data_IF_400290467738
#
_entry.id   IF_400290467738
#
_cell.length_a   1.000
_cell.length_b   1.000
_cell.length_c   1.000
_cell.angle_alpha   90.00
_cell.angle_beta   90.00
_cell.angle_gamma   90.00
#
_symmetry.space_group_name_H-M   'P 1'
#
loop_
_entity.id
_entity.type
_entity.pdbx_description
1 polymer ?
#
# COMPACT_ATOMS: atom_id res chain seq x y z
N UNK A 1 -43.34 13.14 9.69
CA UNK A 1 -42.65 12.65 8.65
C UNK A 1 -42.41 11.45 8.71
N UNK A 2 -43.30 10.39 8.29
CA UNK A 2 -42.79 9.14 8.11
C UNK A 2 -41.61 8.81 7.24
N UNK A 3 -40.47 7.91 8.07
CA UNK A 3 -39.48 7.71 7.38
C UNK A 3 -39.89 7.02 6.25
N UNK A 4 -39.32 7.46 4.87
CA UNK A 4 -39.52 6.52 3.50
C UNK A 4 -38.60 5.70 3.27
N UNK A 5 -38.42 4.80 4.40
CA UNK A 5 -37.42 4.20 4.13
C UNK A 5 -37.51 2.78 3.10
N UNK A 6 -37.10 2.29 1.91
CA UNK A 6 -37.57 1.44 1.05
C UNK A 6 -38.01 -0.23 1.70
N UNK A 7 -39.13 -0.25 2.06
CA UNK A 7 -39.38 -1.49 2.11
C UNK A 7 -39.08 -2.96 1.33
N UNK A 8 -38.36 -3.89 1.70
CA UNK A 8 -38.40 -5.19 1.25
C UNK A 8 -39.21 -6.10 1.83
N UNK A 9 -39.96 -6.46 0.69
CA UNK A 9 -40.54 -7.97 1.01
C UNK A 9 -39.91 -9.28 1.01
N UNK A 10 -38.93 -9.73 1.96
CA UNK A 10 -38.16 -10.45 1.83
C UNK A 10 -39.13 -11.93 2.21
N UNK A 11 -39.04 -13.23 1.28
CA UNK A 11 -39.30 -14.64 1.94
C UNK A 11 -38.17 -15.71 2.72
N UNK A 12 -38.37 -15.67 3.49
CA UNK A 12 -37.19 -16.77 4.06
C UNK A 12 -37.95 -17.99 4.72
N UNK A 13 -36.97 -18.73 4.22
CA UNK A 13 -37.29 -20.32 4.97
C UNK A 13 -37.42 -20.11 6.21
N UNK A 14 -38.17 -21.07 7.03
CA UNK A 14 -38.19 -20.75 8.54
C UNK A 14 -37.02 -21.59 9.76
N UNK A 15 -36.37 -21.96 9.04
CA UNK A 15 -35.31 -22.69 9.95
C UNK A 15 -34.08 -21.10 9.32
N UNK A 16 -33.96 -20.09 8.37
CA UNK A 16 -33.16 -19.10 8.35
C UNK A 16 -34.05 -18.42 9.16
N UNK A 17 -35.15 -17.91 9.08
CA UNK A 17 -36.00 -16.48 10.23
C UNK A 17 -35.70 -17.55 11.82
N UNK A 18 -35.64 -18.65 11.98
CA UNK A 18 -35.20 -18.95 13.52
C UNK A 18 -33.76 -18.33 13.60
N UNK A 19 -32.83 -18.51 12.99
CA UNK A 19 -31.18 -18.19 13.38
C UNK A 19 -31.63 -16.82 13.06
N UNK A 20 -32.10 -15.98 12.44
CA UNK A 20 -31.79 -14.55 12.39
C UNK A 20 -32.31 -14.02 13.48
N UNK A 21 -33.16 -14.53 14.05
CA UNK A 21 -33.71 -14.26 15.50
C UNK A 21 -33.61 -14.40 16.58
N UNK A 22 -32.66 -15.41 16.69
CA UNK A 22 -31.96 -15.78 17.83
C UNK A 22 -30.56 -15.16 18.42
N UNK A 23 -29.99 -14.84 16.33
CA UNK A 23 -28.80 -13.68 16.81
C UNK A 23 -29.73 -12.32 17.01
N UNK A 24 -30.16 -11.78 16.60
CA UNK A 24 -30.89 -10.36 17.07
C UNK A 24 -31.16 -10.65 18.38
N UNK A 25 -31.51 -11.48 19.41
CA UNK A 25 -32.19 -11.98 20.95
C UNK A 25 -30.24 -11.92 21.59
N UNK A 26 -29.42 -12.42 20.90
CA UNK A 26 -27.94 -12.23 21.25
C UNK A 26 -27.25 -10.61 21.25
N UNK A 27 -27.25 -10.54 20.18
CA UNK A 27 -26.82 -9.10 19.81
C UNK A 27 -27.75 -7.73 20.54
N UNK A 28 -28.94 -7.96 21.00
CA UNK A 28 -29.97 -7.04 22.20
C UNK A 28 -30.66 -6.25 20.66
N UNK A 29 -30.85 -6.67 19.44
CA UNK A 29 -31.24 -5.92 18.25
C UNK A 29 -32.49 -6.67 18.15
N UNK A 30 -33.33 -5.84 17.15
CA UNK A 30 -34.62 -5.51 16.64
C UNK A 30 -34.44 -6.95 15.73
N UNK A 31 -34.93 -7.91 15.01
CA UNK A 31 -34.61 -8.99 13.78
C UNK A 31 -34.63 -7.98 12.33
N UNK A 32 -35.13 -7.11 12.24
CA UNK A 32 -34.90 -6.07 11.18
C UNK A 32 -33.89 -5.31 11.23
N UNK A 33 -33.02 -4.72 13.03
CA UNK A 33 -31.95 -4.12 12.50
C UNK A 33 -30.85 -5.05 12.44
N UNK A 34 -31.06 -6.77 13.13
CA UNK A 34 -30.00 -7.46 12.80
C UNK A 34 -30.13 -7.69 10.99
N UNK A 35 -30.91 -7.79 11.06
CA UNK A 35 -31.23 -7.83 9.48
C UNK A 35 -30.16 -7.14 8.05
N UNK A 36 -30.69 -5.85 8.70
CA UNK A 36 -29.75 -4.52 8.22
C UNK A 36 -28.47 -4.81 8.44
N UNK A 37 -28.18 -4.90 9.57
CA UNK A 37 -26.61 -4.69 10.10
C UNK A 37 -26.07 -5.85 9.33
N UNK A 38 -26.63 -6.92 8.95
CA UNK A 38 -26.02 -8.09 8.66
C UNK A 38 -25.49 -7.81 6.75
N UNK A 39 -26.98 -7.29 6.28
CA UNK A 39 -26.47 -7.02 5.17
C UNK A 39 -25.41 -5.90 4.58
N UNK A 40 -25.29 -4.84 5.72
CA UNK A 40 -24.17 -3.65 5.36
C UNK A 40 -23.22 -4.40 5.46
N UNK A 41 -22.79 -5.21 6.68
CA UNK A 41 -21.44 -6.24 6.58
C UNK A 41 -21.16 -6.73 5.22
N UNK A 42 -22.04 -7.57 4.77
CA UNK A 42 -22.10 -8.23 3.22
C UNK A 42 -21.89 -7.41 2.11
N UNK A 43 -22.23 -5.98 2.03
CA UNK A 43 -22.58 -5.16 1.12
C UNK A 43 -22.02 -3.73 1.81
N UNK A 44 -20.84 -3.78 1.91
CA UNK A 44 -20.49 -2.04 2.44
C UNK A 44 -21.15 -1.18 1.72
N UNK A 45 -21.56 0.06 2.06
CA UNK A 45 -21.65 1.22 1.39
C UNK A 45 -20.21 1.62 0.77
N UNK A 46 -19.96 1.59 -0.71
CA UNK A 46 -18.40 1.97 -1.18
C UNK A 46 -17.96 3.50 -0.76
N UNK A 47 -19.52 4.73 -1.11
CA UNK A 47 -18.75 5.44 -0.07
C UNK A 47 -18.75 5.55 0.77
N UNK A 48 -18.30 4.86 2.14
CA UNK A 48 -17.86 4.79 3.70
C UNK A 48 -16.77 4.85 3.84
N UNK A 49 -15.79 4.43 3.04
CA UNK A 49 -14.90 4.36 2.96
C UNK A 49 -13.84 5.25 2.12
N UNK A 50 -14.95 5.94 0.98
CA UNK A 50 -13.72 6.56 -0.06
C UNK A 50 -13.00 7.51 0.23
N UNK A 51 -12.93 8.25 1.91
CA UNK A 51 -11.92 8.81 1.96
C UNK A 51 -10.98 8.58 3.02
N UNK A 52 -10.85 6.93 3.44
CA UNK A 52 -10.11 6.34 3.29
C UNK A 52 -9.36 6.15 2.58
N UNK A 53 -10.08 5.30 1.16
CA UNK A 53 -9.15 4.66 0.58
C UNK A 53 -8.15 6.51 -0.66
N UNK A 54 -8.84 7.69 -0.31
CA UNK A 54 -7.89 8.80 -1.03
C UNK A 54 -6.46 8.93 -0.21
N UNK A 55 -6.87 8.44 1.31
CA UNK A 55 -5.31 8.84 2.18
C UNK A 55 -4.64 7.57 1.75
N UNK A 56 -4.82 6.20 1.39
CA UNK A 56 -4.04 4.89 0.98
C UNK A 56 -3.68 5.39 -0.59
N UNK A 57 -4.05 6.12 -1.79
CA UNK A 57 -3.86 7.09 -2.45
C UNK A 57 -2.73 8.00 -2.37
N UNK A 58 -2.86 9.30 -1.31
CA UNK A 58 -1.61 9.92 -0.71
C UNK A 58 -0.73 9.38 -0.56
N UNK A 59 -0.69 8.52 0.63
CA UNK A 59 0.30 7.51 1.11
C UNK A 59 1.34 6.89 -0.13
N UNK A 60 0.39 6.59 -1.10
CA UNK A 60 1.33 5.38 -2.44
C UNK A 60 2.10 6.66 -2.95
N UNK A 61 1.43 7.90 -3.39
CA UNK A 61 2.01 9.44 -3.88
C UNK A 61 3.50 9.27 -2.97
N UNK A 62 3.29 9.29 -2.11
CA UNK A 62 3.96 10.32 -0.88
C UNK A 62 5.69 9.13 -0.39
N UNK A 63 5.28 7.57 -1.06
CA UNK A 63 6.11 6.61 -0.51
C UNK A 63 6.62 6.53 -1.96
N UNK A 64 6.20 7.05 -3.41
CA UNK A 64 7.10 7.31 -4.74
C UNK A 64 8.02 8.49 -4.75
N UNK A 65 7.81 9.52 -4.09
CA UNK A 65 8.41 10.48 -4.06
C UNK A 65 9.56 10.31 -2.75
N UNK A 66 9.22 9.72 -1.93
CA UNK A 66 10.53 9.32 -1.34
C UNK A 66 11.54 8.08 -1.74
N UNK A 67 11.21 7.33 -2.70
CA UNK A 67 12.34 6.65 -3.75
C UNK A 67 12.92 7.12 -4.30
N UNK A 68 12.09 8.33 -5.28
CA UNK A 68 13.07 9.04 -6.13
C UNK A 68 13.93 9.82 -5.61
N UNK A 69 13.89 10.40 -4.21
CA UNK A 69 14.89 11.09 -3.16
C UNK A 69 15.62 9.94 -2.90
N UNK A 70 15.81 9.16 -2.51
CA UNK A 70 16.29 7.86 -2.35
C UNK A 70 17.99 7.69 -3.60
N UNK A 71 16.99 6.96 -4.18
CA UNK A 71 17.57 6.70 -5.63
C UNK A 71 18.71 7.89 -5.93
N UNK A 72 18.06 9.32 -6.14
CA UNK A 72 18.74 10.64 -6.12
C UNK A 72 20.32 10.81 -5.22
N UNK A 73 20.01 10.32 -3.73
CA UNK A 73 20.87 10.36 -3.00
C UNK A 73 22.03 9.38 -3.22
N UNK A 74 21.06 8.48 -3.53
CA UNK A 74 22.25 6.53 -3.62
C UNK A 74 23.46 7.11 -4.81
N UNK A 75 22.81 7.68 -5.92
CA UNK A 75 23.59 8.00 -7.31
C UNK A 75 24.32 9.20 -6.74
N UNK A 76 24.39 10.17 -5.88
CA UNK A 76 25.00 11.27 -5.75
C UNK A 76 26.29 10.90 -4.52
N UNK A 77 25.66 9.80 -3.92
CA UNK A 77 26.76 9.05 -2.63
C UNK A 77 27.15 8.10 -3.54
N UNK A 78 27.23 7.80 -4.71
CA UNK A 78 28.06 6.58 -5.28
C UNK A 78 28.84 7.55 -6.30
N UNK A 79 28.71 8.71 -7.18
CA UNK A 79 29.49 9.23 -7.33
C UNK A 79 30.81 9.82 -6.81
N UNK A 80 30.03 10.22 -5.32
CA UNK A 80 31.15 11.24 -4.25
C UNK A 80 32.63 10.27 -4.22
N UNK A 81 31.72 8.99 -3.77
CA UNK A 81 32.85 7.89 -3.73
C UNK A 81 33.64 7.74 -4.63
N UNK A 82 33.66 7.69 -5.97
CA UNK A 82 34.32 6.99 -6.88
C UNK A 82 35.03 8.29 -7.35
N UNK A 83 34.69 9.67 -6.97
CA UNK A 83 35.42 10.83 -6.95
C UNK A 83 36.48 10.60 -5.92
N UNK A 84 36.12 10.51 -5.00
CA UNK A 84 37.31 10.76 -3.95
C UNK A 84 38.43 9.04 -3.77
N UNK A 85 37.70 8.46 -4.49
CA UNK A 85 38.30 6.99 -4.84
C UNK A 85 39.55 7.23 -5.94
N UNK A 86 38.97 8.00 -6.84
CA UNK A 86 39.80 8.22 -8.03
C UNK A 86 41.33 9.05 -7.67
N UNK A 87 40.60 10.44 -6.77
CA UNK A 87 41.83 10.94 -6.65
C UNK A 87 42.87 10.93 -5.88
N UNK A 88 42.25 9.71 -4.38
CA UNK A 88 43.07 9.07 -3.91
C UNK A 88 43.94 7.95 -4.10
N UNK A 89 44.02 7.35 -5.52
CA UNK A 89 44.49 6.29 -6.37
C UNK A 89 45.13 7.01 -7.65
N UNK A 90 44.46 8.46 -8.21
CA UNK A 90 45.32 8.57 -9.23
C UNK A 90 47.10 8.46 -9.17
N UNK A 91 47.54 9.11 -8.36
CA UNK A 91 48.94 9.23 -8.11
C UNK A 91 49.31 7.46 -8.58
N UNK A 92 48.72 6.45 -8.20
CA UNK A 92 49.32 5.09 -7.81
C UNK A 92 48.86 4.58 -9.47
N UNK A 93 47.76 5.18 -10.29
CA UNK A 93 47.48 4.82 -11.73
C UNK A 93 48.73 5.19 -12.69
N UNK A 94 49.24 6.44 -12.53
CA UNK A 94 50.00 7.18 -13.32
C UNK A 94 51.67 6.21 -13.46
N UNK A 95 51.66 5.83 -12.74
CA UNK A 95 53.48 4.44 -12.03
C UNK A 95 53.19 2.87 -12.92
N UNK A 96 53.35 3.02 -14.10
CA UNK A 96 54.45 2.32 -14.82
C UNK A 96 55.24 2.62 -16.59
N UNK A 97 55.83 3.05 -16.52
CA UNK A 97 56.13 3.44 -17.93
C UNK A 97 57.00 2.10 -18.47
N UNK A 98 56.26 1.45 -19.52
CA UNK A 98 56.47 0.47 -20.37
C UNK A 98 57.68 0.25 -20.56
N UNK A 99 58.77 -0.38 -19.94
CA UNK A 99 60.41 -0.56 -19.92
C UNK A 99 60.49 -1.17 -21.98
N UNK A 100 61.39 -1.20 -22.67
CA UNK A 100 61.53 -1.37 -24.03
C UNK A 100 61.78 -2.99 -24.04
N UNK A 101 61.35 -3.80 -24.20
CA UNK A 101 61.80 -5.02 -24.54
C UNK A 101 63.02 -5.39 -25.23
N UNK A 102 64.21 -5.31 -24.56
CA UNK A 102 65.38 -5.60 -25.61
C UNK A 102 65.37 -6.72 -26.42
N UNK A 103 65.81 -6.81 -27.79
CA UNK A 103 65.94 -7.81 -28.28
C UNK A 103 67.10 -8.41 -28.45
N UNK A 104 66.96 -9.98 -28.01
CA UNK A 104 68.38 -10.71 -27.89
C UNK A 104 68.80 -10.36 -29.15
N UNK A 105 69.80 -10.74 -29.83
CA UNK A 105 70.52 -10.90 -31.09
C UNK A 105 71.09 -12.46 -30.99
#
# INVERSE_FOLDING_TARGET
>A
MGREDPQLKLRLTEALKARVTAAAQANGRSVNAEIVAALETAFPDPAKYREELKFLDEIDEIQQRLDRIRAARLAEASESFTEEFIEENAEKIKGRPRQPKKKDH
#
